data_IF_160587671254
#
_entry.id   IF_160587671254
#
_cell.length_a   1.000
_cell.length_b   1.000
_cell.length_c   1.000
_cell.angle_alpha   90.00
_cell.angle_beta   90.00
_cell.angle_gamma   90.00
#
_symmetry.space_group_name_H-M   'P 1'
#
loop_
_entity.id
_entity.type
_entity.pdbx_description
1 polymer ?
#
# COMPACT_ATOMS: atom_id res chain seq x y z
N UNK A 1 20.01 2.74 -5.00
CA UNK A 1 18.61 2.34 -5.91
C UNK A 1 18.44 0.71 -5.63
N UNK A 2 18.67 0.01 -4.47
CA UNK A 2 18.66 -1.47 -4.39
C UNK A 2 17.40 -1.65 -3.41
N UNK A 3 16.92 -0.47 -2.41
CA UNK A 3 15.53 -0.68 -1.73
C UNK A 3 14.27 0.06 -2.50
N UNK A 4 14.58 1.14 -4.01
CA UNK A 4 13.83 1.25 -4.81
C UNK A 4 13.37 -0.12 -5.73
N UNK A 5 14.73 -0.57 -6.22
CA UNK A 5 13.93 -1.54 -7.16
C UNK A 5 13.19 -2.55 -6.28
N UNK A 6 13.67 -3.47 -5.30
CA UNK A 6 12.64 -4.01 -4.50
C UNK A 6 11.32 -3.50 -4.08
N UNK A 7 10.88 -2.46 -3.97
CA UNK A 7 9.85 -1.90 -3.78
C UNK A 7 8.69 -2.04 -4.75
N UNK A 8 9.52 -1.40 -6.26
CA UNK A 8 9.24 -1.49 -7.61
C UNK A 8 8.59 -2.92 -8.23
N UNK A 9 9.58 -4.14 -8.08
CA UNK A 9 9.74 -5.19 -8.16
C UNK A 9 8.18 -5.98 -7.38
N UNK A 10 7.89 -5.53 -6.27
CA UNK A 10 6.71 -6.05 -5.59
C UNK A 10 5.42 -5.78 -6.19
N UNK A 11 5.54 -4.52 -5.85
CA UNK A 11 4.33 -3.99 -6.65
C UNK A 11 3.86 -4.04 -8.48
N UNK A 12 4.74 -4.62 -8.91
CA UNK A 12 4.96 -4.89 -10.26
C UNK A 12 4.21 -6.96 -9.79
N UNK A 13 4.46 -7.46 -8.95
CA UNK A 13 3.62 -8.47 -8.58
C UNK A 13 2.08 -8.43 -8.25
N UNK A 14 1.84 -7.15 -8.41
CA UNK A 14 0.30 -6.77 -8.11
C UNK A 14 -0.37 -7.16 -9.15
N UNK A 15 0.25 -7.43 -10.59
CA UNK A 15 -0.51 -7.76 -11.89
C UNK A 15 -1.39 -9.27 -11.42
N UNK A 16 -0.90 -9.87 -10.68
CA UNK A 16 -1.53 -11.06 -10.18
C UNK A 16 -2.22 -11.34 -9.05
N UNK A 17 -3.40 -11.23 -8.54
CA UNK A 17 -4.40 -11.74 -7.85
C UNK A 17 -4.03 -10.31 -7.19
N UNK A 18 -4.12 -8.85 -6.87
CA UNK A 18 -3.98 -7.74 -6.53
C UNK A 18 -4.28 -7.58 -4.89
N UNK A 19 -5.53 -8.72 -5.19
CA UNK A 19 -6.99 -9.04 -3.39
C UNK A 19 -5.97 -9.85 -2.47
N UNK A 20 -5.14 -10.70 -2.84
CA UNK A 20 -4.11 -11.12 -1.65
C UNK A 20 -4.04 -10.81 -0.83
N UNK A 21 -4.34 -9.82 -0.81
CA UNK A 21 -3.84 -9.08 0.63
C UNK A 21 -5.22 -8.34 1.11
N UNK A 22 -5.61 -8.57 2.15
CA UNK A 22 -6.94 -8.18 2.73
C UNK A 22 -7.15 -6.31 2.97
N UNK A 23 -8.14 -6.24 2.39
CA UNK A 23 -8.43 -4.96 2.94
C UNK A 23 -8.85 -4.56 4.24
N UNK A 24 -7.82 -2.72 4.62
CA UNK A 24 -7.41 -2.42 5.88
C UNK A 24 -9.24 -2.58 6.67
N UNK A 25 -9.05 -2.98 7.97
CA UNK A 25 -10.41 -3.24 8.88
C UNK A 25 -10.60 -1.74 9.79
N UNK A 26 -9.41 -0.49 9.45
CA UNK A 26 -9.75 0.61 10.09
C UNK A 26 -10.48 1.92 9.03
N UNK A 27 -11.12 2.46 9.70
CA UNK A 27 -11.97 3.80 8.85
C UNK A 27 -11.26 4.78 8.83
N UNK A 28 -10.84 5.41 7.94
CA UNK A 28 -11.57 5.73 6.81
C UNK A 28 -11.51 4.42 5.28
N UNK A 29 -9.63 3.26 6.34
CA UNK A 29 -9.19 2.88 4.70
C UNK A 29 -10.16 1.69 4.30
N UNK A 30 -10.80 1.22 5.07
CA UNK A 30 -11.75 0.04 4.52
C UNK A 30 -12.81 0.62 3.82
N UNK A 31 -13.21 1.70 3.81
CA UNK A 31 -14.24 2.34 2.90
C UNK A 31 -13.42 2.67 1.02
N UNK A 32 -12.15 2.66 1.68
CA UNK A 32 -11.56 3.50 0.75
C UNK A 32 -10.96 1.91 -0.20
N UNK A 33 -11.20 0.57 0.54
CA UNK A 33 -11.33 -0.36 -0.05
C UNK A 33 -9.28 -0.36 -0.06
N UNK A 34 -8.72 -0.28 1.11
CA UNK A 34 -7.04 0.16 0.80
C UNK A 34 -6.57 -1.01 1.26
N UNK A 35 -5.76 -1.39 0.69
CA UNK A 35 -5.01 -2.69 1.04
C UNK A 35 -3.34 -2.50 1.40
N UNK A 36 -2.67 -3.12 2.38
CA UNK A 36 -1.40 -3.11 2.26
C UNK A 36 -0.59 -4.40 2.30
N UNK A 37 0.65 -4.06 1.49
CA UNK A 37 1.89 -5.12 1.62
C UNK A 37 3.24 -4.34 1.88
N UNK A 38 3.61 -5.42 2.99
CA UNK A 38 4.62 -4.93 3.10
C UNK A 38 6.18 -5.20 2.36
N UNK A 39 7.27 -4.48 2.51
CA UNK A 39 8.20 -4.52 1.38
C UNK A 39 9.47 -3.68 2.32
N UNK A 40 10.20 -5.37 3.07
CA UNK A 40 11.25 -5.10 3.90
C UNK A 40 10.56 -3.68 4.99
N UNK A 41 11.43 -2.88 5.50
CA UNK A 41 10.91 -2.10 6.25
C UNK A 41 9.79 -0.66 5.80
N UNK A 42 9.15 -1.00 4.93
CA UNK A 42 8.17 -0.03 3.93
C UNK A 42 6.87 -0.84 3.95
N UNK A 43 5.64 -0.17 3.95
CA UNK A 43 4.59 -0.36 3.43
C UNK A 43 3.86 0.27 2.50
N UNK A 44 3.66 -0.37 1.36
CA UNK A 44 2.79 -0.14 0.18
C UNK A 44 1.09 -0.04 0.59
N UNK A 45 0.55 0.97 -0.06
CA UNK A 45 -1.06 1.37 0.07
C UNK A 45 -1.38 0.95 -1.44
N UNK A 46 -2.71 0.54 -1.63
CA UNK A 46 -2.72 0.30 -2.58
C UNK A 46 -4.71 0.31 -3.18
N UNK A 47 -5.38 0.67 -3.75
CA UNK A 47 -6.70 0.01 -4.20
C UNK A 47 -6.80 -0.53 -5.72
N UNK A 48 -7.71 -1.24 -6.04
CA UNK A 48 -7.88 -1.75 -6.95
C UNK A 48 -9.16 -0.92 -7.61
N UNK A 49 -8.90 -0.15 -8.60
CA UNK A 49 -9.91 0.45 -9.39
C UNK A 49 -10.08 0.07 -11.08
N UNK A 50 -11.60 0.02 -11.61
CA UNK A 50 -11.57 -0.33 -12.94
C UNK A 50 -10.66 -1.51 -13.54
N UNK A 51 -10.13 -2.19 -12.63
CA UNK A 51 -8.94 -3.55 -13.28
C UNK A 51 -7.67 -2.53 -13.06
N UNK A 52 -7.54 -1.80 -12.57
CA UNK A 52 -5.76 -1.07 -12.09
C UNK A 52 -5.74 -1.14 -10.92
N UNK A 53 -4.55 -1.68 -10.56
CA UNK A 53 -3.83 -1.37 -9.00
C UNK A 53 -3.52 0.33 -8.78
N UNK A 54 -4.18 1.37 -8.20
CA UNK A 54 -3.62 2.52 -7.83
C UNK A 54 -2.53 2.02 -6.51
N UNK A 55 -1.36 2.10 -6.58
CA UNK A 55 -0.45 2.51 -5.30
C UNK A 55 -0.76 4.00 -5.25
N UNK A 56 -0.90 4.28 -3.71
CA UNK A 56 -1.53 5.47 -3.23
C UNK A 56 -0.34 5.92 -2.42
N UNK A 57 0.45 5.57 -1.69
CA UNK A 57 1.71 5.72 -0.84
C UNK A 57 2.09 4.83 -0.59
N UNK A 58 3.78 4.85 -0.18
CA UNK A 58 5.07 3.96 0.12
C UNK A 58 5.51 4.53 1.29
N UNK A 59 4.78 4.21 2.72
CA UNK A 59 5.36 4.67 3.85
C UNK A 59 6.28 3.61 4.55
N UNK A 60 7.25 4.16 5.20
CA UNK A 60 8.41 3.91 6.50
C UNK A 60 7.52 3.42 7.28
N UNK A 61 7.38 1.70 7.61
CA UNK A 61 6.72 0.94 8.87
C UNK A 61 6.88 1.61 9.97
N UNK A 62 7.92 2.01 10.65
CA UNK A 62 8.37 2.34 11.63
C UNK A 62 7.68 4.20 12.10
N UNK A 63 6.87 4.51 10.83
CA UNK A 63 6.79 6.12 11.33
C UNK A 63 4.82 5.58 11.13
N UNK A 64 4.65 7.13 12.04
CA UNK A 64 3.06 7.39 12.15
C UNK A 64 2.21 7.14 10.96
N UNK A 65 1.98 6.17 10.66
CA UNK A 65 1.00 5.52 9.23
C UNK A 65 0.01 5.81 9.35
N UNK A 66 -0.92 5.96 10.59
CA UNK A 66 -2.20 6.76 10.64
C UNK A 66 -2.21 8.09 10.27
N UNK A 67 -1.23 8.84 10.97
CA UNK A 67 -1.21 10.59 10.80
C UNK A 67 -0.97 10.95 8.66
N UNK A 68 0.02 10.16 8.65
CA UNK A 68 0.26 9.96 7.20
C UNK A 68 -0.46 9.52 6.06
N UNK A 69 -1.50 8.42 6.50
CA UNK A 69 -2.17 8.19 5.33
C UNK A 69 -3.62 9.27 5.35
N UNK A 70 -3.83 10.13 6.49
CA UNK A 70 -4.79 11.41 7.02
C UNK A 70 -4.17 12.57 6.79
N UNK A 71 -3.13 13.18 5.96
CA UNK A 71 -2.67 13.87 5.59
C UNK A 71 -2.20 14.87 6.67
N UNK A 72 -1.86 14.29 8.09
CA UNK A 72 -1.51 15.26 9.00
C UNK A 72 -0.46 15.86 9.24
N UNK A 73 0.60 15.50 8.54
CA UNK A 73 1.98 15.78 8.87
C UNK A 73 2.37 16.45 7.41
#
# INVERSE_FOLDING_TARGET
MKQYNRIADEILTLDTFPERFRIMDSEPEKRMELRRMLVDNYSVFYTIRDERVIVTDVLYTASDIEARLRGEL
#
